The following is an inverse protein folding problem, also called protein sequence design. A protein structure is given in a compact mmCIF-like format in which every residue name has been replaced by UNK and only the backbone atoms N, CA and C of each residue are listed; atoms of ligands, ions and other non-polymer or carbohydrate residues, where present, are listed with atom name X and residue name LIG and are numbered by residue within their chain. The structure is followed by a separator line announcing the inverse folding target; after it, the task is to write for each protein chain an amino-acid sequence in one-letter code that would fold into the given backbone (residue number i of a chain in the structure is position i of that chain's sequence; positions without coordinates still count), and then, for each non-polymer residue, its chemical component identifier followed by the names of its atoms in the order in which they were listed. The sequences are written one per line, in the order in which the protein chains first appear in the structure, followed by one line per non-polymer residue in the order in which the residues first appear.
data_IF_564726985850
#
_entry.id   IF_564726985850
#
_cell.length_a   1.000
_cell.length_b   1.000
_cell.length_c   1.000
_cell.angle_alpha   90.00
_cell.angle_beta   90.00
_cell.angle_gamma   90.00
#
_symmetry.space_group_name_H-M   'P 1'
#
loop_
_entity.id
_entity.type
_entity.pdbx_description
1 polymer ?
#
# COMPACT_ATOMS: atom_id res chain seq x y z
N UNK A 1 27.89 -5.52 -26.37
CA UNK A 1 28.79 -4.20 -25.87
C UNK A 1 28.47 -4.36 -24.38
N UNK A 2 29.95 -4.74 -23.36
CA UNK A 2 29.30 -5.20 -22.04
C UNK A 2 29.31 -4.03 -21.16
N UNK A 3 28.29 -3.85 -20.13
CA UNK A 3 27.50 -3.05 -19.21
C UNK A 3 28.30 -2.61 -18.47
N UNK A 4 29.41 -1.10 -18.69
CA UNK A 4 30.62 -1.21 -18.04
C UNK A 4 30.08 -0.16 -16.36
N UNK A 5 29.14 -0.04 -16.65
CA UNK A 5 28.40 0.56 -15.54
C UNK A 5 27.58 0.00 -14.37
N UNK A 6 28.59 -1.29 -13.98
CA UNK A 6 27.94 -1.87 -12.54
C UNK A 6 27.92 -1.41 -11.31
N UNK A 7 28.59 0.10 -11.03
CA UNK A 7 28.45 0.50 -10.24
C UNK A 7 28.54 1.96 -10.78
N UNK A 8 27.05 2.66 -10.77
CA UNK A 8 26.37 4.00 -10.41
C UNK A 8 27.03 5.02 -10.08
N UNK A 9 27.17 6.14 -10.40
CA UNK A 9 28.19 7.54 -10.22
C UNK A 9 27.83 7.37 -8.82
N UNK A 10 27.00 7.88 -8.48
CA UNK A 10 26.13 7.94 -6.90
C UNK A 10 26.87 7.20 -6.14
N UNK A 11 26.61 5.97 -6.25
CA UNK A 11 27.43 5.21 -5.26
C UNK A 11 28.65 5.32 -5.38
N UNK A 12 29.21 5.15 -6.39
CA UNK A 12 30.91 5.58 -6.12
C UNK A 12 31.25 7.06 -5.48
N UNK A 13 30.07 8.48 -5.91
CA UNK A 13 30.58 9.12 -4.76
C UNK A 13 29.86 8.68 -3.37
N UNK A 14 29.48 8.61 -2.98
CA UNK A 14 29.02 8.22 -1.37
C UNK A 14 30.24 7.05 -0.67
N UNK A 15 31.16 6.40 -1.51
CA UNK A 15 31.87 5.45 -1.07
C UNK A 15 33.23 6.25 -0.46
N UNK A 16 33.41 7.39 -1.55
CA UNK A 16 34.01 8.55 -1.48
C UNK A 16 34.52 9.39 -0.72
N UNK A 17 32.66 10.03 -0.46
CA UNK A 17 32.05 11.05 0.67
C UNK A 17 32.16 10.27 2.00
N UNK A 18 32.19 9.32 1.97
CA UNK A 18 31.93 8.47 3.62
C UNK A 18 33.56 8.69 4.04
N UNK A 19 34.33 8.28 3.03
CA UNK A 19 35.88 8.08 3.37
C UNK A 19 36.25 9.22 3.46
N UNK A 20 35.65 10.71 2.88
CA UNK A 20 36.95 11.99 2.95
C UNK A 20 36.69 12.54 4.81
N UNK A 21 35.30 12.30 5.22
CA UNK A 21 35.45 12.56 6.86
C UNK A 21 36.29 12.30 7.72
N UNK A 22 36.79 10.88 7.58
CA UNK A 22 37.29 10.05 8.75
C UNK A 22 39.01 10.09 7.72
N UNK A 23 39.32 10.13 6.48
CA UNK A 23 40.54 9.67 5.48
C UNK A 23 41.13 11.15 5.16
N UNK A 24 42.68 11.41 5.87
CA UNK A 24 42.92 12.72 5.55
C UNK A 24 43.81 12.45 4.15
N UNK A 25 43.54 11.49 3.74
CA UNK A 25 44.12 11.22 2.09
C UNK A 25 43.41 10.96 0.76
N UNK A 26 43.96 11.23 -0.16
CA UNK A 26 43.33 11.26 -1.48
C UNK A 26 42.79 9.84 -1.92
N UNK A 27 41.50 10.14 -2.11
CA UNK A 27 40.71 8.53 -2.14
C UNK A 27 40.23 8.77 -3.46
N UNK A 28 40.01 7.70 -4.18
CA UNK A 28 39.47 7.54 -5.58
C UNK A 28 38.71 6.42 -5.71
N UNK A 29 37.75 6.39 -6.14
CA UNK A 29 37.20 4.89 -6.64
C UNK A 29 36.65 4.93 -8.37
N UNK A 30 38.02 3.99 -8.45
CA UNK A 30 38.09 3.69 -9.99
C UNK A 30 37.20 2.42 -10.88
N UNK A 31 36.67 3.24 -12.04
CA UNK A 31 35.68 1.84 -12.50
C UNK A 31 36.95 1.32 -13.48
N UNK A 32 36.31 -0.09 -13.59
CA UNK A 32 36.81 -1.22 -14.26
C UNK A 32 37.36 -1.40 -15.50
N UNK A 33 36.84 -0.07 -16.18
CA UNK A 33 37.48 0.41 -17.82
C UNK A 33 38.82 1.51 -17.17
N UNK A 34 39.02 1.86 -15.80
CA UNK A 34 40.11 2.29 -15.15
C UNK A 34 40.03 4.04 -15.25
N UNK A 35 38.89 4.30 -15.22
CA UNK A 35 38.50 5.73 -15.09
C UNK A 35 38.17 5.79 -13.92
N UNK A 36 38.40 6.97 -12.92
CA UNK A 36 38.24 7.73 -12.00
C UNK A 36 36.73 7.82 -12.26
N UNK A 37 36.01 7.59 -11.12
CA UNK A 37 34.43 7.58 -11.44
C UNK A 37 34.04 8.54 -10.20
N UNK A 38 34.76 8.70 -9.10
CA UNK A 38 34.37 9.84 -7.79
C UNK A 38 36.16 9.60 -6.97
N UNK A 39 36.18 10.88 -6.53
CA UNK A 39 37.36 11.22 -6.27
C UNK A 39 37.54 12.18 -5.13
N UNK A 40 38.24 12.29 -3.73
CA UNK A 40 38.02 13.46 -2.84
C UNK A 40 38.51 14.65 -3.51
N UNK A 41 39.04 14.66 -4.61
CA UNK A 41 40.06 15.88 -5.09
C UNK A 41 39.01 15.95 -6.89
N UNK A 42 38.48 16.73 -7.10
CA UNK A 42 37.28 16.79 -8.02
C UNK A 42 37.96 16.78 -9.13
N UNK A 43 39.27 17.52 -9.74
CA UNK A 43 40.00 17.59 -10.72
C UNK A 43 40.66 15.85 -11.63
N UNK A 44 40.50 14.74 -10.93
CA UNK A 44 40.96 13.53 -10.84
C UNK A 44 39.59 12.53 -11.44
N UNK A 45 38.52 12.95 -11.66
CA UNK A 45 37.37 12.78 -11.95
C UNK A 45 37.34 12.62 -13.75
N UNK A 46 37.03 11.42 -14.15
CA UNK A 46 37.19 11.21 -15.65
C UNK A 46 38.68 10.94 -16.01
N UNK A 47 39.73 10.58 -15.08
CA UNK A 47 40.98 10.43 -15.69
C UNK A 47 41.38 8.88 -15.41
N UNK A 48 41.95 8.83 -16.76
CA UNK A 48 42.45 7.10 -16.58
C UNK A 48 43.63 7.07 -15.16
N UNK A 49 43.71 5.71 -14.72
CA UNK A 49 44.69 4.99 -13.50
C UNK A 49 44.75 3.89 -13.80
N UNK A 50 46.02 3.47 -14.38
CA UNK A 50 46.66 2.77 -15.33
C UNK A 50 47.49 1.26 -13.49
N UNK A 51 47.20 2.02 -12.88
CA UNK A 51 47.86 1.21 -11.42
C UNK A 51 46.41 0.52 -11.43
N UNK A 52 45.29 1.06 -11.13
CA UNK A 52 44.18 0.45 -11.06
C UNK A 52 43.55 -0.93 -11.85
N UNK A 53 44.33 -0.56 -13.16
CA UNK A 53 43.96 -1.92 -13.91
C UNK A 53 44.94 -3.17 -14.01
N UNK A 54 46.00 -2.63 -13.10
CA UNK A 54 46.99 -3.79 -12.57
C UNK A 54 46.32 -4.53 -11.59
N UNK A 55 45.88 -3.83 -10.72
CA UNK A 55 45.16 -3.97 -9.36
C UNK A 55 44.04 -5.41 -9.52
N UNK A 56 43.62 -4.74 -10.83
CA UNK A 56 42.29 -5.67 -11.42
C UNK A 56 42.63 -6.58 -11.97
N UNK A 57 43.55 -6.50 -12.71
CA UNK A 57 44.41 -7.72 -13.56
C UNK A 57 44.93 -9.40 -12.83
N UNK A 58 45.65 -8.50 -11.67
CA UNK A 58 46.25 -9.25 -10.35
C UNK A 58 45.00 -9.79 -9.46
N UNK A 59 44.42 -9.53 -9.65
CA UNK A 59 43.22 -9.78 -8.13
C UNK A 59 43.68 -9.58 -7.33
N UNK A 60 44.71 -8.19 -6.99
CA UNK A 60 45.16 -7.62 -5.65
C UNK A 60 45.50 -6.48 -5.60
N UNK A 61 45.89 -6.42 -4.07
CA UNK A 61 46.51 -4.93 -4.09
C UNK A 61 47.77 -4.60 -4.68
N UNK A 62 47.79 -3.14 -5.50
CA UNK A 62 49.27 -3.04 -5.75
C UNK A 62 49.22 -1.61 -5.03
N UNK A 63 50.73 -1.63 -5.26
CA UNK A 63 51.32 -0.28 -4.46
C UNK A 63 52.01 0.30 -5.60
N UNK A 64 52.11 1.71 -5.38
CA UNK A 64 52.73 2.71 -6.66
C UNK A 64 53.53 3.54 -5.64
N UNK A 65 54.84 3.40 -5.94
CA UNK A 65 56.10 3.96 -5.44
C UNK A 65 56.62 5.30 -6.56
N UNK A 66 57.42 5.74 -6.17
CA UNK A 66 58.42 6.68 -6.70
C UNK A 66 59.47 5.97 -7.64
N UNK A 67 59.36 4.67 -7.51
CA UNK A 67 60.22 3.88 -8.64
C UNK A 67 59.02 3.07 -9.37
N UNK A 68 58.26 3.12 -9.11
CA UNK A 68 57.12 2.07 -10.27
C UNK A 68 56.00 2.99 -10.97
N UNK A 69 56.09 3.75 -11.93
CA UNK A 69 55.74 4.55 -12.25
C UNK A 69 54.39 4.21 -13.46
N UNK A 70 53.09 4.02 -12.93
CA UNK A 70 52.11 4.11 -13.40
C UNK A 70 51.12 5.38 -14.01
N UNK A 71 50.90 5.22 -15.34
CA UNK A 71 50.52 6.52 -16.32
C UNK A 71 48.98 6.68 -15.30
N UNK A 72 48.86 8.46 -14.95
CA UNK A 72 47.92 8.60 -14.38
C UNK A 72 47.65 8.31 -12.48
N UNK A 73 48.49 7.79 -12.22
CA UNK A 73 49.06 7.35 -10.87
C UNK A 73 49.92 7.80 -10.02
N UNK A 74 49.23 8.21 -8.75
CA UNK A 74 50.48 8.56 -7.81
C UNK A 74 51.05 7.80 -6.53
N UNK A 75 52.26 8.00 -6.01
CA UNK A 75 52.47 6.92 -4.59
C UNK A 75 51.19 6.64 -3.80
N UNK A 76 51.09 5.18 -3.62
CA UNK A 76 49.75 4.97 -2.92
C UNK A 76 49.36 3.34 -3.08
N UNK A 77 48.52 3.12 -2.56
CA UNK A 77 47.71 2.03 -2.83
C UNK A 77 46.03 1.72 -3.47
N UNK A 78 46.30 0.76 -4.50
CA UNK A 78 45.38 0.81 -5.53
C UNK A 78 44.40 -0.88 -4.79
N UNK A 79 43.32 -1.04 -4.61
CA UNK A 79 42.86 -2.17 -3.79
C UNK A 79 41.68 -1.92 -4.68
N UNK A 80 41.73 -3.88 -5.28
CA UNK A 80 40.46 -3.98 -6.16
C UNK A 80 39.06 -4.49 -5.07
N UNK A 81 38.21 -4.07 -5.68
CA UNK A 81 36.31 -4.25 -4.60
C UNK A 81 36.01 -5.54 -5.29
N UNK A 82 35.82 -6.55 -5.06
CA UNK A 82 35.42 -7.52 -5.30
C UNK A 82 34.01 -8.02 -4.46
N UNK A 83 32.99 -8.59 -5.13
CA UNK A 83 31.79 -8.71 -4.68
C UNK A 83 31.15 -9.89 -5.23
N UNK A 84 31.19 -10.77 -4.92
CA UNK A 84 30.54 -12.12 -5.03
C UNK A 84 31.50 -12.95 -5.92
N UNK A 85 32.95 -12.52 -6.11
CA UNK A 85 33.74 -12.92 -6.91
C UNK A 85 33.85 -12.39 -8.26
N UNK A 86 33.10 -11.38 -8.17
CA UNK A 86 33.52 -10.33 -9.26
C UNK A 86 33.99 -9.08 -8.67
N UNK A 87 35.23 -8.99 -9.78
CA UNK A 87 35.37 -7.09 -9.80
C UNK A 87 34.74 -5.97 -9.94
N UNK A 88 34.41 -5.20 -9.18
CA UNK A 88 33.74 -4.14 -9.30
C UNK A 88 34.12 -2.61 -9.75
N UNK A 89 35.29 -2.86 -9.55
CA UNK A 89 35.86 -1.40 -9.00
C UNK A 89 37.82 -1.24 -8.20
N UNK A 90 37.79 -0.38 -8.26
CA UNK A 90 39.46 -0.54 -7.10
C UNK A 90 39.41 1.31 -6.39
N UNK A 91 39.62 0.66 -4.75
CA UNK A 91 39.62 2.00 -4.13
C UNK A 91 41.11 2.52 -4.40
N UNK A 92 41.76 3.37 -4.80
CA UNK A 92 43.00 4.42 -4.39
C UNK A 92 43.16 5.36 -3.19
N UNK A 93 44.56 5.25 -3.12
CA UNK A 93 44.05 5.79 -1.94
C UNK A 93 45.77 6.28 -1.66
N UNK A 94 45.65 7.87 -2.21
CA UNK A 94 47.62 8.47 -2.05
C UNK A 94 48.10 8.83 -1.12
N UNK A 95 49.14 8.03 -0.72
CA UNK A 95 50.28 8.42 0.27
C UNK A 95 50.85 7.54 0.63
N UNK A 96 51.77 7.37 1.85
CA UNK A 96 52.89 6.54 2.02
C UNK A 96 52.23 4.93 1.95
N UNK A 97 52.29 3.69 1.56
CA UNK A 97 51.87 2.62 1.43
C UNK A 97 51.67 1.87 3.07
N UNK A 98 52.54 2.48 3.86
CA UNK A 98 52.95 1.82 5.40
C UNK A 98 51.37 2.38 6.07
N UNK A 99 50.78 3.09 5.94
CA UNK A 99 49.76 4.24 6.04
C UNK A 99 48.24 3.81 5.73
N UNK A 100 48.38 4.03 4.22
CA UNK A 100 47.20 3.55 3.43
C UNK A 100 46.55 2.16 3.21
N UNK A 101 48.03 1.38 3.23
CA UNK A 101 47.25 -0.42 3.51
C UNK A 101 46.18 -0.65 4.44
N UNK A 102 46.31 -0.19 5.78
CA UNK A 102 44.99 -0.49 6.89
C UNK A 102 43.78 0.28 5.96
N UNK A 103 43.57 1.36 5.65
CA UNK A 103 43.22 2.56 5.23
C UNK A 103 41.95 1.63 4.04
N UNK A 104 43.25 1.28 3.13
CA UNK A 104 42.55 0.48 1.99
C UNK A 104 41.74 -0.80 1.88
N UNK A 105 42.10 -1.49 2.77
CA UNK A 105 41.48 -2.90 3.43
C UNK A 105 40.31 -2.42 3.81
N UNK A 106 40.10 -1.39 4.70
CA UNK A 106 38.78 -1.13 5.57
C UNK A 106 37.41 -0.34 4.53
N UNK A 107 38.22 0.66 3.86
CA UNK A 107 37.49 0.79 2.73
C UNK A 107 37.10 0.21 1.78
N UNK A 108 37.71 -0.78 1.04
CA UNK A 108 37.31 -2.01 0.24
C UNK A 108 36.30 -2.80 1.00
N UNK A 109 36.57 -3.40 2.35
CA UNK A 109 35.19 -3.82 2.89
C UNK A 109 33.65 -2.71 3.46
N UNK A 110 34.38 -1.60 3.17
CA UNK A 110 33.13 -0.73 3.28
C UNK A 110 32.01 -0.64 1.90
N UNK A 111 33.16 -0.51 1.17
CA UNK A 111 32.55 -0.23 -0.10
C UNK A 111 31.91 -1.50 -0.80
N UNK A 112 32.34 -2.82 -0.37
CA UNK A 112 31.66 -4.44 -0.66
C UNK A 112 30.39 -4.17 0.05
N UNK A 113 30.47 -3.60 1.32
CA UNK A 113 29.11 -3.78 1.79
C UNK A 113 28.26 -3.33 1.29
N UNK A 114 28.09 -1.41 1.36
CA UNK A 114 27.56 -0.62 0.65
C UNK A 114 26.90 -1.13 -1.12
N UNK A 115 28.05 -1.77 -1.74
CA UNK A 115 27.53 -2.32 -3.21
C UNK A 115 26.38 -3.45 -2.35
N UNK A 116 26.64 -4.35 -1.91
CA UNK A 116 26.14 -5.44 -1.62
C UNK A 116 24.26 -4.91 -1.53
N UNK A 117 24.39 -3.95 0.08
CA UNK A 117 23.52 -3.28 0.06
C UNK A 117 22.10 -2.40 -1.56
N UNK A 118 22.96 -2.01 -1.77
CA UNK A 118 22.56 -1.27 -3.06
C UNK A 118 22.04 -2.67 -3.93
N UNK A 119 22.42 -3.94 -4.09
CA UNK A 119 22.11 -4.59 -4.78
C UNK A 119 20.73 -5.47 -4.55
N UNK A 120 20.51 -5.49 -3.33
CA UNK A 120 19.49 -6.05 -2.59
C UNK A 120 18.46 -5.09 -2.71
N UNK A 121 18.69 -3.77 -2.30
CA UNK A 121 17.24 -2.71 -2.43
C UNK A 121 17.02 -2.89 -3.91
N UNK A 122 17.82 -2.84 -4.80
CA UNK A 122 17.29 -2.85 -6.12
C UNK A 122 16.25 -3.93 -6.64
N UNK A 123 17.08 -4.98 -6.04
CA UNK A 123 16.61 -6.36 -6.56
C UNK A 123 14.72 -6.54 -5.47
N UNK A 124 14.86 -5.90 -4.06
CA UNK A 124 13.90 -5.83 -3.55
C UNK A 124 13.01 -4.68 -4.01
N UNK A 125 13.07 -4.06 -4.72
CA UNK A 125 12.42 -2.52 -5.17
C UNK A 125 11.99 -3.22 -6.40
N UNK A 126 12.78 -3.88 -7.48
CA UNK A 126 12.19 -4.41 -8.62
C UNK A 126 11.29 -5.38 -8.73
N UNK A 127 11.18 -6.27 -7.33
CA UNK A 127 10.26 -7.68 -7.10
C UNK A 127 8.96 -6.40 -6.64
N UNK A 128 9.48 -5.57 -5.54
CA UNK A 128 8.08 -4.75 -5.01
C UNK A 128 7.36 -4.33 -6.53
N UNK A 129 7.99 -3.51 -7.09
CA UNK A 129 7.07 -2.86 -8.69
C UNK A 129 6.70 -4.41 -9.56
N UNK A 130 7.04 -5.07 -9.90
CA UNK A 130 6.99 -6.34 -10.41
C UNK A 130 4.76 -6.90 -9.66
N UNK A 131 5.59 -6.91 -8.19
CA UNK A 131 4.25 -7.24 -7.21
C UNK A 131 3.15 -6.25 -7.51
N UNK A 132 3.37 -4.98 -7.45
CA UNK A 132 2.68 -4.35 -7.73
C UNK A 132 1.94 -4.11 -8.88
N UNK A 133 2.46 -4.16 -9.79
CA UNK A 133 1.84 -4.38 -11.46
C UNK A 133 1.25 -5.03 -11.60
N UNK A 134 1.69 -6.66 -11.31
CA UNK A 134 0.76 -7.96 -10.70
C UNK A 134 -0.99 -7.67 -10.20
N UNK A 135 -0.72 -6.85 -8.98
CA UNK A 135 -1.89 -6.84 -8.29
C UNK A 135 -2.61 -5.50 -9.37
N UNK A 136 -2.30 -4.46 -9.57
CA UNK A 136 -3.00 -3.22 -10.22
C UNK A 136 -3.88 -4.00 -11.58
N UNK A 137 -3.04 -5.11 -12.61
CA UNK A 137 -3.42 -5.37 -13.39
C UNK A 137 -4.48 -6.67 -12.94
N UNK A 138 -4.58 -6.96 -11.69
CA UNK A 138 -5.87 -8.28 -11.17
C UNK A 138 -7.08 -7.43 -10.96
N UNK A 139 -6.98 -5.83 -10.25
CA UNK A 139 -7.92 -5.03 -9.77
C UNK A 139 -8.17 -4.13 -10.52
N UNK A 140 -7.48 -3.56 -11.74
CA UNK A 140 -7.51 -2.12 -12.67
C UNK A 140 -7.87 -2.86 -13.99
N UNK A 141 -7.31 -4.10 -14.13
CA UNK A 141 -7.31 -4.72 -15.61
C UNK A 141 -5.90 -3.83 -16.60
N UNK A 142 -4.93 -2.73 -15.81
CA UNK A 142 -3.85 -2.34 -16.04
C UNK A 142 -2.85 -3.37 -16.64
N UNK A 143 -2.19 -3.36 -18.01
CA UNK A 143 -1.49 -3.76 -18.33
C UNK A 143 -1.21 -4.18 -19.42
N UNK A 144 -0.37 -4.28 -20.52
CA UNK A 144 -0.39 -5.05 -21.63
C UNK A 144 0.41 -5.76 -21.91
N UNK A 145 0.89 -6.75 -20.61
CA UNK A 145 1.84 -7.63 -20.52
C UNK A 145 1.42 -8.87 -20.84
N UNK A 146 1.98 -9.85 -21.84
CA UNK A 146 1.22 -11.04 -22.17
C UNK A 146 1.08 -12.13 -21.85
N UNK A 147 1.46 -12.56 -20.39
CA UNK A 147 1.46 -13.40 -19.61
C UNK A 147 -0.34 -13.43 -19.24
N UNK A 148 -0.30 -15.17 -19.66
CA UNK A 148 -1.94 -15.35 -19.11
C UNK A 148 -2.22 -14.71 -17.82
N UNK A 149 -3.29 -15.16 -17.37
CA UNK A 149 -3.87 -15.30 -15.71
C UNK A 149 -3.37 -16.29 -15.26
N UNK A 150 -3.31 -17.47 -15.39
CA UNK A 150 -2.63 -18.76 -15.05
C UNK A 150 -0.92 -18.52 -14.88
N UNK A 151 -0.63 -18.05 -15.45
CA UNK A 151 0.91 -17.65 -15.65
C UNK A 151 1.31 -16.70 -14.61
N UNK A 152 0.68 -16.09 -14.30
CA UNK A 152 0.89 -14.91 -13.25
C UNK A 152 0.63 -15.40 -11.77
N UNK A 153 -0.53 -16.54 -11.37
CA UNK A 153 -0.97 -16.72 -10.66
C UNK A 153 0.23 -17.73 -10.46
N UNK A 154 0.57 -18.82 -10.67
CA UNK A 154 1.43 -19.41 -10.81
C UNK A 154 3.20 -19.08 -10.32
N UNK A 155 3.45 -17.78 -10.93
CA UNK A 155 4.65 -17.04 -10.77
C UNK A 155 4.55 -16.67 -9.28
N UNK A 156 3.73 -16.34 -8.62
CA UNK A 156 3.49 -16.16 -7.06
C UNK A 156 2.85 -17.52 -6.42
N UNK A 157 2.77 -18.25 -6.98
CA UNK A 157 2.58 -19.84 -6.46
C UNK A 157 1.13 -19.63 -5.78
N UNK A 158 0.42 -19.03 -6.38
CA UNK A 158 -1.12 -18.83 -5.89
C UNK A 158 -2.15 -20.38 -6.70
N UNK A 159 -2.81 -20.43 -6.66
CA UNK A 159 -3.63 -21.50 -6.92
C UNK A 159 -4.59 -21.48 -8.56
N UNK A 160 -4.50 -21.17 -9.71
CA UNK A 160 -4.70 -21.37 -10.78
C UNK A 160 -6.51 -21.28 -10.97
N UNK A 161 -7.00 -22.19 -10.48
CA UNK A 161 -8.28 -22.22 -10.28
C UNK A 161 -8.84 -21.88 -8.75
N UNK A 162 -10.15 -21.64 -8.82
CA UNK A 162 -11.23 -21.58 -7.22
C UNK A 162 -10.95 -19.98 -7.42
N UNK A 163 -11.47 -19.25 -5.98
CA UNK A 163 -11.97 -17.84 -6.14
C UNK A 163 -10.90 -17.50 -4.82
N UNK A 164 -11.05 -15.96 -4.96
CA UNK A 164 -10.12 -14.95 -4.05
C UNK A 164 -11.54 -14.10 -3.80
N UNK A 165 -10.60 -13.17 -3.03
CA UNK A 165 -10.94 -12.38 -2.42
C UNK A 165 -10.03 -10.74 -2.25
N UNK A 166 -10.65 -9.63 -1.93
CA UNK A 166 -9.62 -8.16 -1.93
C UNK A 166 -9.88 -8.06 -0.24
N UNK A 167 -9.12 -7.83 0.35
CA UNK A 167 -8.66 -7.26 1.61
C UNK A 167 -8.48 -5.85 1.43
N UNK A 168 -9.00 -4.85 1.58
CA UNK A 168 -8.37 -3.10 2.22
C UNK A 168 -8.45 -2.88 2.91
N UNK A 169 -7.19 -2.50 3.34
CA UNK A 169 -7.00 -1.79 5.15
C UNK A 169 -6.59 -0.83 4.75
N UNK A 170 -6.67 -0.01 5.68
CA UNK A 170 -6.43 1.71 6.09
C UNK A 170 -5.39 1.70 7.21
N UNK A 171 -4.63 2.61 6.88
CA UNK A 171 -3.41 3.19 7.84
C UNK A 171 -3.75 3.50 9.37
N UNK A 172 -4.55 4.60 8.64
CA UNK A 172 -5.06 5.63 9.93
C UNK A 172 -6.09 5.68 10.98
N UNK A 173 -5.18 5.62 12.15
CA UNK A 173 -5.34 5.76 13.45
C UNK A 173 -5.87 7.73 13.04
N UNK A 174 -6.77 7.64 13.60
CA UNK A 174 -7.67 8.89 13.68
C UNK A 174 -6.45 9.97 13.59
N UNK A 175 -6.91 10.88 12.47
CA UNK A 175 -6.54 12.34 12.51
C UNK A 175 -6.79 12.84 11.51
N UNK A 176 -8.50 13.68 11.78
CA UNK A 176 -9.75 14.50 11.40
C UNK A 176 -9.08 15.01 9.83
N UNK A 177 -9.50 14.81 8.91
CA UNK A 177 -9.70 15.22 7.92
C UNK A 177 -10.82 15.46 7.55
N UNK A 178 -11.66 16.41 8.02
CA UNK A 178 -13.17 16.64 7.79
C UNK A 178 -13.11 16.45 6.00
N UNK A 179 -14.06 15.58 5.72
CA UNK A 179 -14.60 15.56 4.73
C UNK A 179 -15.42 16.88 3.71
N UNK A 180 -13.92 17.50 2.92
CA UNK A 180 -14.51 18.78 2.30
C UNK A 180 -16.00 18.22 1.45
N UNK A 181 -17.31 18.13 1.18
CA UNK A 181 -17.87 18.05 0.32
C UNK A 181 -17.15 18.13 -1.10
N UNK A 182 -17.62 17.11 -1.33
CA UNK A 182 -17.58 16.95 -3.26
C UNK A 182 -16.77 15.19 -3.50
N UNK A 183 -17.35 14.28 -3.71
CA UNK A 183 -17.08 13.09 -4.25
C UNK A 183 -17.99 12.26 -4.35
N UNK A 184 -19.70 12.05 -3.68
CA UNK A 184 -20.28 10.92 -3.71
C UNK A 184 -20.97 11.18 -5.25
N UNK A 185 -20.34 10.41 -6.04
CA UNK A 185 -21.31 9.85 -7.42
C UNK A 185 -20.38 10.19 -8.65
N UNK A 186 -19.04 10.52 -8.75
CA UNK A 186 -18.37 9.79 -10.15
C UNK A 186 -18.29 8.64 -10.35
N UNK A 187 -18.22 8.08 -11.71
CA UNK A 187 -17.25 6.44 -11.81
C UNK A 187 -16.01 7.62 -11.56
N UNK A 188 -14.79 6.76 -11.75
CA UNK A 188 -13.21 6.75 -11.60
C UNK A 188 -12.93 8.05 -12.12
N UNK A 189 -13.03 9.22 -11.87
CA UNK A 189 -12.60 10.67 -12.83
C UNK A 189 -11.08 10.00 -13.93
N UNK A 190 -11.06 10.38 -14.90
CA UNK A 190 -9.68 10.59 -15.47
C UNK A 190 -8.47 10.91 -15.13
N UNK A 191 -8.66 11.89 -13.93
CA UNK A 191 -7.13 11.84 -12.86
C UNK A 191 -7.48 11.49 -11.42
N UNK A 192 -8.04 10.34 -11.63
CA UNK A 192 -7.44 9.28 -10.67
C UNK A 192 -6.00 8.34 -11.55
N UNK A 193 -6.79 8.53 -13.14
CA UNK A 193 -6.01 7.64 -14.18
C UNK A 193 -4.68 8.23 -14.19
N UNK A 194 -4.77 9.93 -14.44
CA UNK A 194 -4.10 10.88 -14.55
C UNK A 194 -2.52 10.81 -13.40
N UNK A 195 -2.78 11.14 -12.29
CA UNK A 195 -2.02 11.30 -11.43
C UNK A 195 -1.05 10.06 -11.57
N UNK A 196 -1.52 8.64 -11.90
CA UNK A 196 -0.61 8.03 -12.27
C UNK A 196 0.43 8.05 -13.51
N UNK A 197 -0.14 8.82 -14.50
CA UNK A 197 0.81 9.13 -15.73
C UNK A 197 1.70 10.27 -15.99
N UNK A 198 1.18 11.40 -15.04
CA UNK A 198 2.09 12.52 -15.51
C UNK A 198 3.05 12.94 -14.31
N UNK A 199 3.26 12.61 -13.48
CA UNK A 199 4.22 12.47 -12.52
C UNK A 199 6.05 12.61 -12.84
N UNK A 200 6.39 13.94 -13.75
CA UNK A 200 7.63 13.96 -13.96
C UNK A 200 8.79 12.96 -12.43
N UNK A 201 9.31 11.83 -13.12
CA UNK A 201 10.32 10.82 -12.17
C UNK A 201 10.81 11.24 -11.07
N UNK A 202 11.47 12.40 -10.69
CA UNK A 202 12.61 12.68 -9.62
C UNK A 202 11.78 13.25 -8.56
N UNK A 203 10.68 13.64 -8.32
CA UNK A 203 9.73 14.46 -7.39
C UNK A 203 8.92 13.35 -6.72
N UNK A 204 8.11 13.04 -7.37
CA UNK A 204 7.43 11.63 -6.78
C UNK A 204 8.07 10.54 -6.31
N UNK A 205 9.38 10.39 -6.71
CA UNK A 205 10.33 9.10 -5.70
C UNK A 205 10.45 10.16 -4.45
N UNK A 206 11.20 11.47 -4.28
CA UNK A 206 11.65 11.92 -3.30
C UNK A 206 10.13 12.15 -2.35
N UNK A 207 9.26 11.89 -2.53
CA UNK A 207 7.61 12.17 -1.50
C UNK A 207 7.21 11.02 -0.83
N UNK A 208 7.04 9.49 -2.06
CA UNK A 208 7.21 8.21 -1.83
C UNK A 208 7.91 7.18 -0.74
N UNK A 209 9.64 8.18 -0.87
CA UNK A 209 10.10 7.38 -0.05
C UNK A 209 10.25 8.21 1.04
N UNK A 210 9.89 9.25 1.19
CA UNK A 210 9.76 10.29 3.31
C UNK A 210 8.19 9.85 3.48
N UNK A 211 7.30 9.30 2.98
CA UNK A 211 5.95 8.94 2.95
C UNK A 211 5.98 7.79 3.39
N UNK A 212 6.99 6.64 3.00
CA UNK A 212 6.96 5.32 3.36
C UNK A 212 8.27 5.35 4.83
N UNK A 213 9.04 6.61 4.86
CA UNK A 213 9.65 6.83 6.30
C UNK A 213 9.23 7.00 7.42
N UNK A 214 8.18 7.34 7.52
CA UNK A 214 7.62 7.53 8.84
C UNK A 214 6.15 6.68 9.04
N UNK A 215 5.22 6.30 8.04
CA UNK A 215 4.37 5.42 7.72
C UNK A 215 4.83 3.59 7.82
N UNK A 216 6.09 3.65 7.36
CA UNK A 216 6.20 2.66 6.84
C UNK A 216 7.31 1.28 7.82
N UNK A 217 7.78 2.01 9.02
CA UNK A 217 8.14 1.40 9.93
C UNK A 217 7.09 0.63 11.29
N UNK A 218 6.00 1.32 11.36
CA UNK A 218 5.00 0.46 11.65
C UNK A 218 4.20 -0.14 11.43
N UNK A 219 4.01 0.17 9.86
CA UNK A 219 3.00 -0.64 9.12
C UNK A 219 3.75 -1.89 8.92
N UNK A 220 5.19 -1.92 8.19
CA UNK A 220 5.93 -3.48 8.12
C UNK A 220 6.29 -4.29 8.93
N UNK A 221 5.99 -3.73 10.77
CA UNK A 221 5.82 -5.09 11.53
C UNK A 221 4.56 -5.61 11.59
N UNK A 222 3.06 -5.25 11.37
CA UNK A 222 2.31 -5.73 11.36
C UNK A 222 1.70 -6.66 9.62
N UNK A 223 2.03 -6.24 8.68
CA UNK A 223 2.07 -6.33 7.19
C UNK A 223 2.55 -7.69 6.86
N UNK A 224 4.13 -7.86 8.11
CA UNK A 224 4.29 -8.86 7.80
C UNK A 224 3.76 -10.16 8.46
N UNK A 225 2.92 -10.25 8.96
CA UNK A 225 2.15 -10.95 9.70
C UNK A 225 0.60 -11.18 9.23
N UNK A 226 0.39 -10.03 8.61
CA UNK A 226 -0.96 -9.97 7.38
C UNK A 226 -0.22 -10.93 6.49
N UNK A 227 0.28 -10.94 5.71
CA UNK A 227 0.76 -11.84 4.61
C UNK A 227 1.20 -13.21 4.89
N UNK A 228 2.16 -13.70 5.98
CA UNK A 228 2.22 -14.70 6.21
C UNK A 228 0.68 -15.80 6.55
N UNK A 229 -0.31 -14.81 7.31
CA UNK A 229 -1.67 -15.17 7.97
C UNK A 229 -2.91 -15.59 6.07
N UNK A 230 -2.09 -14.46 5.30
CA UNK A 230 -2.68 -14.56 4.10
C UNK A 230 -2.27 -15.68 3.18
N UNK A 231 -1.07 -16.52 3.20
CA UNK A 231 -0.78 -17.07 2.33
C UNK A 231 -0.54 -16.82 0.83
N UNK A 232 -0.24 -15.02 1.10
CA UNK A 232 -0.20 -14.83 -0.23
C UNK A 232 0.71 -13.76 -0.78
N UNK A 233 1.77 -13.45 -1.23
CA UNK A 233 2.61 -12.88 -1.84
C UNK A 233 1.70 -11.25 -2.77
N UNK A 234 0.90 -11.20 -3.01
CA UNK A 234 -0.02 -10.35 -3.77
C UNK A 234 -0.53 -9.41 -3.00
N UNK A 235 0.01 -8.18 -2.66
CA UNK A 235 -0.39 -6.81 -1.94
C UNK A 235 0.28 -5.63 -2.79
N UNK A 236 -0.48 -4.46 -3.00
CA UNK A 236 0.03 -3.39 -3.08
C UNK A 236 -0.54 -2.20 -2.18
N UNK A 237 0.48 -1.33 -1.99
CA UNK A 237 -0.07 -0.16 -1.47
C UNK A 237 -0.58 1.04 -2.45
N UNK A 238 -1.87 1.27 -2.58
CA UNK A 238 -3.13 2.37 -2.76
C UNK A 238 -2.59 3.78 -2.56
N UNK A 239 -2.05 4.76 -3.11
CA UNK A 239 -1.64 6.13 -2.20
C UNK A 239 -3.59 6.40 -1.93
N UNK A 240 -3.35 7.41 -0.58
CA UNK A 240 -2.44 7.74 0.19
C UNK A 240 -2.63 6.88 1.56
N UNK A 241 -3.33 5.50 1.71
CA UNK A 241 -3.16 5.75 2.94
C UNK A 241 -3.96 4.12 3.06
N UNK A 242 -3.40 3.14 1.76
CA UNK A 242 -4.14 1.72 1.78
C UNK A 242 -3.42 1.03 1.14
N UNK A 243 -3.42 -0.33 1.88
CA UNK A 243 -2.96 -1.81 1.45
C UNK A 243 -4.21 -2.33 0.74
N UNK A 244 -3.91 -2.61 -0.20
CA UNK A 244 -4.92 -4.20 -0.81
C UNK A 244 -4.21 -5.34 -1.11
N UNK A 245 -4.82 -6.38 -0.52
CA UNK A 245 -4.13 -7.84 -0.52
C UNK A 245 -5.01 -8.77 -0.90
N UNK A 246 -4.51 -9.56 -1.95
CA UNK A 246 -5.45 -10.39 -2.91
C UNK A 246 -5.15 -11.38 -2.13
N UNK A 247 -6.85 -12.26 -1.26
CA UNK A 247 -7.04 -13.50 -0.44
C UNK A 247 -7.11 -14.80 -1.24
N UNK A 248 -6.50 -15.98 -1.38
CA UNK A 248 -7.68 -17.22 -1.85
C UNK A 248 -8.14 -17.34 -0.76
N UNK A 249 -9.87 -18.32 -1.73
CA UNK A 249 -10.75 -19.06 -0.39
C UNK A 249 -9.73 -19.27 0.86
N UNK A 250 -9.21 -19.98 0.77
CA UNK A 250 -8.19 -21.52 2.10
C UNK A 250 -7.88 -20.77 3.10
N UNK A 251 -7.20 -19.35 2.39
CA UNK A 251 -6.89 -18.37 3.80
C UNK A 251 -8.11 -17.45 4.15
N UNK A 252 -9.37 -17.32 3.91
CA UNK A 252 -9.48 -15.92 4.14
C UNK A 252 -10.09 -16.50 5.45
N UNK A 253 -10.41 -17.49 5.94
CA UNK A 253 -10.90 -17.70 7.65
C UNK A 253 -9.50 -17.09 8.52
N UNK A 254 -8.70 -17.75 8.29
CA UNK A 254 -7.18 -17.47 9.07
C UNK A 254 -7.10 -16.07 9.38
N UNK A 255 -7.16 -15.32 8.24
CA UNK A 255 -6.96 -14.03 7.49
C UNK A 255 -8.16 -12.81 8.32
N UNK A 256 -9.38 -13.42 8.49
CA UNK A 256 -10.36 -12.69 9.00
C UNK A 256 -10.13 -13.02 10.93
N UNK A 257 -9.56 -13.68 11.07
CA UNK A 257 -9.11 -13.77 12.67
C UNK A 257 -8.15 -12.70 13.05
N UNK A 258 -7.10 -12.62 12.51
CA UNK A 258 -5.90 -11.82 12.54
C UNK A 258 -5.90 -10.99 12.04
N UNK A 259 -7.01 -10.09 11.15
CA UNK A 259 -7.29 -8.84 10.83
C UNK A 259 -7.39 -7.97 12.05
N UNK A 260 -8.87 -8.59 12.63
CA UNK A 260 -9.48 -9.15 13.90
C UNK A 260 -8.36 -8.51 15.01
N UNK A 261 -7.97 -9.40 15.48
CA UNK A 261 -6.72 -8.99 16.35
C UNK A 261 -5.95 -7.27 16.05
N UNK A 262 -5.54 -7.69 14.85
CA UNK A 262 -4.62 -6.36 14.53
C UNK A 262 -5.62 -5.36 14.52
N UNK A 263 -6.98 -5.03 14.37
CA UNK A 263 -7.91 -3.99 14.21
C UNK A 263 -7.83 -3.49 15.74
N UNK A 264 -8.19 -4.43 16.58
CA UNK A 264 -8.22 -4.37 17.48
C UNK A 264 -7.16 -3.62 18.49
N UNK A 265 -5.91 -4.15 18.10
CA UNK A 265 -4.21 -3.78 18.95
C UNK A 265 -4.07 -2.35 18.34
N UNK A 266 -4.41 -1.86 16.82
CA UNK A 266 -3.71 -0.96 16.09
C UNK A 266 -4.78 0.15 15.21
N UNK A 267 -5.95 -0.26 15.94
CA UNK A 267 -7.10 0.52 15.45
C UNK A 267 -7.16 0.52 14.05
N UNK A 268 -6.55 0.08 13.09
CA UNK A 268 -6.78 -0.68 11.59
C UNK A 268 -8.23 -0.73 11.29
N UNK A 269 -8.22 -0.16 10.32
CA UNK A 269 -9.59 -0.27 9.81
C UNK A 269 -9.61 -1.31 8.59
N UNK A 270 -10.20 -2.30 7.99
CA UNK A 270 -10.45 -3.20 7.41
C UNK A 270 -11.73 -3.73 6.47
N UNK A 271 -11.69 -3.54 5.10
CA UNK A 271 -12.89 -3.88 4.45
C UNK A 271 -12.85 -5.11 3.65
N UNK A 272 -13.30 -6.22 3.19
CA UNK A 272 -13.45 -7.32 3.21
C UNK A 272 -14.36 -7.51 1.58
N UNK A 273 -14.10 -7.88 0.78
CA UNK A 273 -14.96 -8.23 -0.56
C UNK A 273 -15.36 -9.14 -0.87
N UNK A 274 -16.34 -9.45 -1.53
CA UNK A 274 -16.83 -10.76 -1.70
C UNK A 274 -15.66 -11.98 -2.63
N UNK A 275 -15.88 -13.37 -2.54
CA UNK A 275 -15.26 -13.69 -3.34
C UNK A 275 -15.64 -13.94 -4.80
N UNK A 276 -14.54 -13.74 -5.41
CA UNK A 276 -14.67 -13.95 -6.94
C UNK A 276 -13.84 -14.56 -7.51
N UNK A 277 -13.95 -15.21 -8.72
CA UNK A 277 -12.88 -15.86 -9.64
C UNK A 277 -11.65 -14.77 -10.12
N UNK A 278 -10.42 -15.59 -10.11
CA UNK A 278 -9.40 -14.33 -10.25
C UNK A 278 -9.82 -13.29 -11.04
N UNK A 279 -9.84 -13.60 -12.57
CA UNK A 279 -9.89 -12.71 -13.64
C UNK A 279 -11.01 -11.62 -12.96
N UNK A 280 -12.12 -11.54 -12.18
CA UNK A 280 -12.97 -10.90 -11.70
C UNK A 280 -12.31 -10.10 -10.07
N UNK A 281 -11.87 -9.97 -9.50
CA UNK A 281 -10.94 -9.48 -8.77
C UNK A 281 -11.22 -7.65 -7.96
N UNK A 282 -11.54 -6.98 -9.41
CA UNK A 282 -12.33 -5.53 -9.54
C UNK A 282 -13.42 -5.74 -8.86
N UNK A 283 -14.08 -6.73 -8.88
CA UNK A 283 -15.16 -6.56 -7.88
C UNK A 283 -15.13 -6.89 -6.93
N UNK A 284 -14.44 -7.67 -6.39
CA UNK A 284 -14.02 -7.92 -5.13
C UNK A 284 -13.23 -6.80 -4.59
N UNK A 285 -12.32 -5.96 -5.17
CA UNK A 285 -11.81 -4.39 -4.81
C UNK A 285 -13.03 -4.19 -4.49
N UNK A 286 -13.88 -3.02 -5.64
CA UNK A 286 -15.06 -2.38 -5.03
C UNK A 286 -16.06 -2.64 -3.86
N UNK A 287 -16.14 -4.09 -3.88
CA UNK A 287 -17.00 -4.79 -2.35
C UNK A 287 -16.28 -4.46 -1.63
N UNK A 288 -14.70 -4.35 -1.35
CA UNK A 288 -13.77 -4.24 -0.02
C UNK A 288 -13.83 -2.68 0.49
N UNK A 289 -13.86 -2.11 -0.72
CA UNK A 289 -13.76 -0.47 -0.57
C UNK A 289 -15.22 0.03 0.22
N UNK A 290 -15.97 -0.61 -0.42
CA UNK A 290 -17.63 -0.56 0.66
C UNK A 290 -17.49 -1.03 1.99
N UNK A 291 -17.30 -1.97 1.91
CA UNK A 291 -17.47 -2.92 3.31
C UNK A 291 -16.14 -1.58 4.03
N UNK A 292 -14.83 -1.27 3.86
CA UNK A 292 -14.25 -0.67 4.62
C UNK A 292 -15.27 0.89 4.66
N UNK A 293 -15.81 1.91 4.22
CA UNK A 293 -16.33 2.65 4.18
C UNK A 293 -17.40 2.45 5.29
N UNK A 294 -17.97 1.37 5.63
CA UNK A 294 -18.91 1.31 6.59
C UNK A 294 -17.72 1.10 8.17
N UNK A 295 -16.80 0.35 7.75
CA UNK A 295 -15.60 0.45 9.26
C UNK A 295 -15.28 1.38 9.36
N UNK A 296 -15.69 2.47 8.67
CA UNK A 296 -15.54 4.10 9.34
C UNK A 296 -16.64 4.70 9.85
N UNK A 297 -17.58 4.04 9.71
CA UNK A 297 -18.79 4.62 9.86
C UNK A 297 -19.24 4.35 11.69
N UNK A 298 -18.84 2.45 11.34
CA UNK A 298 -19.31 1.72 12.75
C UNK A 298 -17.95 1.37 13.45
N UNK A 299 -18.53 0.84 14.69
CA UNK A 299 -18.01 0.83 15.70
C UNK A 299 -17.02 -0.68 15.77
N UNK A 300 -17.79 -1.09 15.05
CA UNK A 300 -16.79 -2.06 14.08
C UNK A 300 -15.48 -2.31 13.16
N UNK A 301 -14.57 -2.54 13.53
CA UNK A 301 -13.16 -1.64 12.49
C UNK A 301 -12.50 -2.99 11.58
N UNK A 302 -13.90 -3.97 11.41
CA UNK A 302 -13.61 -4.70 10.32
C UNK A 302 -14.64 -4.98 9.87
N UNK A 303 -15.28 -5.04 8.47
CA UNK A 303 -16.32 -5.26 8.07
C UNK A 303 -16.12 -6.38 6.62
N UNK A 304 -16.91 -7.19 6.53
CA UNK A 304 -16.92 -8.04 5.50
C UNK A 304 -18.22 -7.66 4.49
N UNK A 305 -17.91 -7.64 3.15
CA UNK A 305 -18.81 -7.36 2.18
C UNK A 305 -20.09 -8.24 2.17
N UNK A 306 -20.32 -9.71 2.29
CA UNK A 306 -21.27 -10.52 2.48
C UNK A 306 -21.74 -10.32 3.69
N UNK A 307 -21.57 -9.68 4.86
CA UNK A 307 -22.04 -9.17 6.16
C UNK A 307 -22.97 -8.38 5.69
N UNK A 308 -22.85 -7.27 5.04
CA UNK A 308 -23.72 -6.44 4.87
C UNK A 308 -24.58 -6.35 3.99
N UNK A 309 -26.25 -5.63 4.67
CA UNK A 309 -27.44 -5.76 3.90
C UNK A 309 -28.09 -5.04 3.18
N UNK A 310 -29.07 -4.54 3.41
CA UNK A 310 -30.01 -3.80 2.64
C UNK A 310 -29.37 -2.14 2.79
N UNK A 311 -28.46 -2.18 4.37
CA UNK A 311 -27.79 -0.67 4.68
C UNK A 311 -26.34 -0.20 3.09
N UNK A 312 -25.75 -1.17 3.20
CA UNK A 312 -25.03 -1.25 2.03
C UNK A 312 -25.77 -0.77 0.55
N UNK A 313 -26.77 -1.02 -0.14
CA UNK A 313 -27.50 -0.95 -1.22
C UNK A 313 -28.05 0.39 -1.02
N UNK A 314 -28.38 0.91 0.18
CA UNK A 314 -29.12 2.17 0.38
C UNK A 314 -27.79 3.21 0.16
N UNK A 315 -26.86 3.17 0.46
CA UNK A 315 -25.73 3.93 0.97
C UNK A 315 -25.01 4.58 -0.81
N UNK A 316 -25.31 3.67 -1.55
CA UNK A 316 -24.93 3.43 -2.98
C UNK A 316 -25.94 4.89 -3.31
N UNK A 317 -27.00 4.71 -2.74
CA UNK A 317 -27.91 6.28 -3.49
C UNK A 317 -27.12 7.41 -3.02
N UNK A 318 -27.43 8.41 -3.91
CA UNK A 318 -26.88 9.78 -4.06
C UNK A 318 -27.73 10.16 -2.67
N UNK A 319 -27.13 11.32 -1.86
CA UNK A 319 -27.42 11.51 -0.49
C UNK A 319 -28.58 12.45 -1.08
N UNK A 320 -28.70 13.38 -1.60
CA UNK A 320 -29.74 14.03 -1.97
C UNK A 320 -31.07 13.10 -2.76
N UNK A 321 -30.55 11.81 -3.30
CA UNK A 321 -32.60 10.94 -3.42
C UNK A 321 -32.61 10.01 -2.27
N UNK A 322 -31.60 9.91 -1.08
CA UNK A 322 -31.97 8.84 -0.06
C UNK A 322 -32.84 10.40 1.22
N UNK A 323 -32.26 11.32 0.90
CA UNK A 323 -33.17 12.82 1.32
C UNK A 323 -34.80 12.74 1.24
N UNK A 324 -34.72 12.66 -0.52
CA UNK A 324 -36.22 13.25 -1.35
C UNK A 324 -36.68 11.93 -0.55
N UNK A 325 -36.41 10.85 -1.03
CA UNK A 325 -36.86 9.63 -0.45
C UNK A 325 -37.28 9.45 0.56
N UNK A 326 -37.21 9.91 2.02
CA UNK A 326 -37.41 9.73 3.07
C UNK A 326 -38.16 10.73 3.60
N UNK A 327 -37.71 12.01 2.92
CA UNK A 327 -38.90 12.86 3.51
C UNK A 327 -40.06 12.97 2.39
N UNK A 328 -40.34 12.31 0.98
CA UNK A 328 -41.32 12.12 0.61
C UNK A 328 -42.10 11.03 1.25
N UNK A 329 -41.43 10.47 2.13
CA UNK A 329 -42.33 8.85 2.86
C UNK A 329 -42.53 9.42 4.49
N UNK A 330 -41.90 9.98 4.90
CA UNK A 330 -41.90 10.11 6.50
C UNK A 330 -41.88 11.53 6.95
N UNK A 331 -41.62 12.57 6.27
CA UNK A 331 -41.78 13.79 6.14
C UNK A 331 -42.81 14.69 7.44
N UNK A 332 -44.27 13.74 7.43
CA UNK A 332 -45.65 14.17 7.72
C UNK A 332 -45.10 13.73 9.04
N UNK A 333 -44.90 12.75 9.22
CA UNK A 333 -44.73 11.86 10.80
C UNK A 333 -43.58 12.98 11.67
N UNK A 334 -43.81 12.69 12.80
CA UNK A 334 -43.42 13.08 14.43
C UNK A 334 -42.30 12.54 14.84
N UNK A 335 -41.47 12.76 15.56
CA UNK A 335 -40.83 11.82 16.08
C UNK A 335 -40.80 10.78 16.77
N UNK A 336 -42.07 11.05 17.28
CA UNK A 336 -42.50 9.99 17.96
C UNK A 336 -43.24 8.69 17.25
N UNK A 337 -44.09 9.30 16.32
CA UNK A 337 -44.34 8.36 14.66
C UNK A 337 -43.22 7.60 14.61
N UNK A 338 -42.19 8.38 14.10
CA UNK A 338 -41.37 7.44 13.75
C UNK A 338 -40.53 6.65 14.93
N UNK A 339 -40.56 6.99 15.68
CA UNK A 339 -40.02 6.04 16.62
C UNK A 339 -41.23 4.63 17.15
N UNK A 340 -42.18 5.06 16.88
CA UNK A 340 -43.05 3.60 17.30
C UNK A 340 -43.33 2.51 15.86
N UNK A 341 -43.18 3.50 14.72
CA UNK A 341 -42.88 2.30 13.56
C UNK A 341 -41.62 1.95 13.61
N UNK A 342 -40.72 2.39 14.16
CA UNK A 342 -39.06 1.40 14.12
C UNK A 342 -38.94 0.27 15.67
N UNK A 343 -39.81 0.71 16.57
CA UNK A 343 -40.24 -0.42 17.43
C UNK A 343 -41.20 -1.38 17.07
N UNK A 344 -42.27 -0.77 15.73
CA UNK A 344 -43.19 -2.05 15.44
C UNK A 344 -42.90 -3.16 14.50
N UNK A 345 -41.74 -2.25 13.72
CA UNK A 345 -40.61 -3.13 12.89
C UNK A 345 -39.54 -4.32 13.29
N UNK A 346 -39.24 -3.43 14.36
CA UNK A 346 -38.00 -4.22 15.31
C UNK A 346 -38.92 -5.56 15.81
N UNK A 347 -40.06 -4.89 16.75
CA UNK A 347 -40.84 -6.75 16.80
C UNK A 347 -41.51 -7.16 15.84
N UNK A 348 -41.19 -7.75 14.34
CA UNK A 348 -41.76 -8.51 13.65
C UNK A 348 -42.60 -7.73 13.15
N UNK A 349 -43.67 -6.97 13.44
CA UNK A 349 -44.66 -6.18 12.88
C UNK A 349 -45.91 -6.74 14.33
N UNK A 350 -45.41 -7.30 14.92
CA UNK A 350 -46.26 -7.91 16.14
C UNK A 350 -46.57 -6.87 17.11
N UNK A 351 -48.05 -6.34 16.99
CA UNK A 351 -48.81 -5.19 18.03
C UNK A 351 -48.49 -5.85 19.22
N UNK A 352 -48.88 -7.29 19.94
CA UNK A 352 -48.41 -7.41 21.05
C UNK A 352 -47.09 -6.96 21.49
N UNK A 353 -45.77 -7.69 20.92
CA UNK A 353 -44.43 -6.69 21.19
C UNK A 353 -44.31 -5.61 21.12
N UNK A 354 -44.88 -4.89 20.21
CA UNK A 354 -44.33 -3.47 20.09
C UNK A 354 -44.78 -2.77 21.16
N UNK A 355 -46.70 -3.28 21.52
CA UNK A 355 -47.02 -2.79 22.63
C UNK A 355 -46.55 -2.40 24.13
N UNK A 356 -46.13 -3.39 24.59
CA UNK A 356 -45.24 -4.29 25.74
C UNK A 356 -43.75 -3.51 25.48
N UNK A 357 -42.82 -2.93 24.32
CA UNK A 357 -41.85 -2.42 24.54
C UNK A 357 -42.20 -0.93 24.29
N UNK A 358 -43.06 -0.26 24.01
CA UNK A 358 -43.09 0.79 24.40
C UNK A 358 -44.14 0.97 25.02
N UNK A 359 -44.17 0.56 26.62
CA UNK A 359 -45.39 0.39 27.95
C UNK A 359 -46.77 0.64 27.21
N UNK A 360 -47.31 0.90 25.67
CA UNK A 360 -47.85 0.88 25.49
C UNK A 360 -49.61 -0.08 25.86
N UNK A 361 -50.42 0.20 25.58
CA UNK A 361 -51.78 -0.58 25.38
C UNK A 361 -52.11 -1.01 24.14
N UNK A 362 -52.34 -2.18 23.75
CA UNK A 362 -52.33 -3.00 22.18
C UNK A 362 -53.35 -1.88 21.75
N UNK A 363 -54.25 -1.31 21.62
CA UNK A 363 -55.47 -0.19 21.32
C UNK A 363 -54.38 1.14 20.81
N UNK A 364 -53.80 1.73 21.74
CA UNK A 364 -53.42 2.97 21.80
C UNK A 364 -52.25 2.71 20.62
N UNK A 365 -51.56 1.62 20.63
CA UNK A 365 -50.34 1.39 19.56
C UNK A 365 -50.98 1.16 18.24
N UNK A 366 -52.26 0.27 18.20
CA UNK A 366 -53.14 0.61 16.66
C UNK A 366 -53.96 1.77 16.34
N UNK A 367 -54.20 2.78 17.48
CA UNK A 367 -54.48 3.60 17.00
C UNK A 367 -52.97 4.68 16.19
N UNK A 368 -52.14 4.48 17.02
CA UNK A 368 -50.81 5.45 16.56
C UNK A 368 -50.56 5.23 15.09
N UNK A 369 -50.61 3.20 15.17
CA UNK A 369 -50.59 2.97 13.35
C UNK A 369 -51.57 3.59 12.22
N UNK A 370 -52.90 3.95 12.68
CA UNK A 370 -54.14 4.37 12.07
C UNK A 370 -53.54 5.54 11.47
N UNK A 371 -53.24 6.47 12.75
CA UNK A 371 -52.42 7.82 12.38
C UNK A 371 -51.78 8.06 11.49
N UNK A 372 -50.25 6.97 11.62
CA UNK A 372 -49.06 7.18 10.77
C UNK A 372 -49.33 6.37 9.18
N UNK A 373 -50.74 5.20 9.05
CA UNK A 373 -50.97 5.40 7.79
C UNK A 373 -51.61 6.58 7.16
N UNK A 374 -53.07 7.28 8.22
CA UNK A 374 -53.61 8.29 7.34
C UNK A 374 -52.77 9.27 6.97
N UNK A 375 -51.13 9.41 7.93
CA UNK A 375 -50.70 10.48 6.93
C UNK A 375 -49.82 10.29 5.68
N UNK A 376 -48.95 8.92 5.93
CA UNK A 376 -48.19 9.01 5.00
C UNK A 376 -48.67 7.79 3.72
N UNK A 377 -50.06 7.62 3.48
CA UNK A 377 -50.76 6.81 3.09
C UNK A 377 -50.82 5.24 2.61
N UNK A 378 -49.17 4.72 3.94
CA UNK A 378 -48.71 3.45 3.67
C UNK A 378 -49.60 2.97 4.65
N UNK A 379 -49.99 1.89 4.74
CA UNK A 379 -50.36 0.88 6.46
C UNK A 379 -49.14 0.17 6.94
N UNK A 380 -48.60 0.38 8.07
CA UNK A 380 -47.77 -0.54 8.48
C UNK A 380 -47.73 -1.61 8.88
N UNK A 381 -49.18 -2.04 8.49
CA UNK A 381 -49.29 -3.81 8.41
C UNK A 381 -49.39 -4.46 7.44
N UNK A 382 -49.39 -3.65 6.23
CA UNK A 382 -49.17 -4.23 5.17
C UNK A 382 -47.79 -4.57 4.95
N UNK A 383 -47.60 -5.97 4.49
CA UNK A 383 -45.98 -6.08 4.12
C UNK A 383 -45.69 -5.26 3.17
N UNK A 384 -45.50 -5.28 2.32
CA UNK A 384 -45.14 -3.91 1.01
C UNK A 384 -45.22 -3.08 1.84
N UNK A 385 -45.91 -1.99 1.76
CA UNK A 385 -46.27 -0.64 2.61
C UNK A 385 -45.20 -0.70 3.83
N UNK A 386 -44.80 -1.61 4.63
CA UNK A 386 -43.58 -2.06 6.11
C UNK A 386 -42.57 -1.60 5.49
N UNK A 387 -42.18 -2.84 4.16
CA UNK A 387 -41.10 -2.29 3.80
C UNK A 387 -40.63 -1.14 3.15
N UNK A 388 -42.16 -0.51 2.36
CA UNK A 388 -41.09 0.72 1.92
C UNK A 388 -41.02 1.97 3.24
N UNK A 389 -41.87 1.50 4.36
CA UNK A 389 -41.21 2.74 5.33
C UNK A 389 -40.34 2.68 6.27
N UNK A 390 -39.83 0.79 6.12
CA UNK A 390 -38.51 0.40 7.06
C UNK A 390 -37.73 1.14 6.07
N UNK A 391 -37.26 1.17 4.69
CA UNK A 391 -36.60 1.33 3.64
C UNK A 391 -36.49 3.18 4.01
N UNK A 392 -37.49 3.53 4.18
CA UNK A 392 -37.44 5.05 4.46
C UNK A 392 -36.79 5.67 6.05
N UNK A 393 -37.14 5.10 6.72
CA UNK A 393 -36.42 5.09 8.19
C UNK A 393 -34.88 4.72 7.95
N UNK A 394 -34.21 3.46 7.37
CA UNK A 394 -33.19 3.21 6.98
C UNK A 394 -32.45 4.33 6.63
N UNK A 395 -32.90 5.31 5.60
CA UNK A 395 -32.60 6.32 4.88
C UNK A 395 -32.25 7.90 6.13
N UNK A 396 -33.57 7.78 6.67
CA UNK A 396 -34.02 8.77 7.42
C UNK A 396 -32.79 9.11 8.72
N UNK A 397 -32.19 7.46 9.34
CA UNK A 397 -30.77 7.59 10.95
C UNK A 397 -30.45 7.58 9.90
N UNK A 398 -29.55 7.92 8.70
CA UNK A 398 -28.09 8.33 8.38
C UNK A 398 -28.22 9.81 8.55
N UNK A 399 -29.42 10.71 9.45
CA UNK A 399 -28.85 11.76 9.74
C UNK A 399 -28.06 11.96 10.82
N UNK A 400 -27.41 10.74 11.08
CA UNK A 400 -26.81 11.48 12.78
C UNK A 400 -25.45 11.77 12.09
N UNK A 401 -25.34 12.91 12.28
CA UNK A 401 -23.74 14.01 12.69
C UNK A 401 -22.91 14.53 11.43
#
# INVERSE_FOLDING_TARGET
MADYDIIGEALALRIVEAAKEVIRHEVNFIRTDGIIAASTTPERIGTRHAAALEALARGEMVEVDATTLYEGSRPGINCPVVVDGQPLGVIGIAGEARECRPLANLLTKIAELLIREQRLSETRQSADDDRHAAVRRLLFGEGRDAASLPELLERYGLPTQGQACVLVVTLRGEAEAEPGQEAAGEMMNEDERAVVTTARDGEVRSERAQVRGRAGRSAAVWMDGLLAAAKTPLYAYLFPDRYAILLPEHGYEAMLRHVRELAARHGLRAGIGSLQPWGELALSYRHAQLALQQARNDENLVCEFRKLGLDLLLSQLPQAQRRDYAEQRLGTLSAEERETLRVYQAHGLSLKAAAAALFLHKNTLQYRLDKISRKTGLDPRRYVDSVELYIALMLDGTRSD
#
